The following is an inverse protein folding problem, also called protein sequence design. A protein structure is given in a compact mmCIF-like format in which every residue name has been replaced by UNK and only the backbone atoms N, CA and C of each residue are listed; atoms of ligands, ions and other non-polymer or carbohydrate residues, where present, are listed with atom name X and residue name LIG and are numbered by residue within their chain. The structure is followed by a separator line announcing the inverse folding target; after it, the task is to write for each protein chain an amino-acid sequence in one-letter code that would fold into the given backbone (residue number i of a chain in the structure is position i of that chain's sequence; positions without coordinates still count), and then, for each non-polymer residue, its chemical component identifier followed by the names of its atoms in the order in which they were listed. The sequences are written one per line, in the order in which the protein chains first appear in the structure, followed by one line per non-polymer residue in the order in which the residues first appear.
data_IF_282362565657
#
_entry.id   IF_282362565657
#
_cell.length_a   1.000
_cell.length_b   1.000
_cell.length_c   1.000
_cell.angle_alpha   90.00
_cell.angle_beta   90.00
_cell.angle_gamma   90.00
#
_symmetry.space_group_name_H-M   'P 1'
#
loop_
_entity.id
_entity.type
_entity.pdbx_description
1 polymer ?
#
# COMPACT_ATOMS: atom_id res chain seq x y z
N UNK A 1 5.71 -16.26 0.74
CA UNK A 1 5.15 -15.18 2.09
C UNK A 1 3.53 -15.08 1.45
N UNK A 2 2.72 -15.82 2.71
CA UNK A 2 1.41 -15.47 2.75
C UNK A 2 0.82 -13.65 2.40
N UNK A 3 0.16 -13.37 1.75
CA UNK A 3 -0.95 -12.30 1.76
C UNK A 3 -2.01 -12.01 2.16
N UNK A 4 -3.06 -11.21 2.82
CA UNK A 4 -4.37 -10.61 2.68
C UNK A 4 -4.35 -9.63 1.61
N UNK A 5 -5.70 -9.49 1.93
CA UNK A 5 -6.26 -7.98 1.36
C UNK A 5 -6.60 -7.26 2.24
N UNK A 6 -6.27 -6.05 1.85
CA UNK A 6 -6.60 -5.00 2.70
C UNK A 6 -7.90 -4.71 2.70
N UNK A 7 -8.23 -3.51 3.97
CA UNK A 7 -9.38 -3.28 3.71
C UNK A 7 -9.72 -1.87 2.97
N UNK A 8 -10.99 -1.69 2.68
CA UNK A 8 -11.51 -0.13 2.19
C UNK A 8 -10.99 0.91 2.84
N UNK A 9 -10.64 0.87 4.03
CA UNK A 9 -10.18 1.56 4.92
C UNK A 9 -9.48 2.09 4.87
N UNK A 10 -8.03 1.25 4.63
CA UNK A 10 -6.88 1.23 4.42
C UNK A 10 -6.53 2.00 2.86
N UNK A 11 -7.31 1.29 2.24
CA UNK A 11 -7.21 2.20 0.92
C UNK A 11 -7.49 3.31 0.73
N UNK A 12 -8.54 3.90 1.54
CA UNK A 12 -9.07 5.17 1.24
C UNK A 12 -8.21 5.96 1.89
N UNK A 13 -7.76 5.43 3.11
CA UNK A 13 -6.28 6.35 3.50
C UNK A 13 -4.83 6.37 3.11
N UNK A 14 -4.78 5.57 2.23
CA UNK A 14 -3.61 5.68 1.70
C UNK A 14 -3.69 6.90 0.58
N UNK A 15 -4.93 6.48 -0.27
CA UNK A 15 -5.13 7.62 -1.51
C UNK A 15 -5.23 8.80 -0.75
N UNK A 16 -5.37 9.25 0.02
CA UNK A 16 -5.30 10.16 0.73
C UNK A 16 -3.88 10.76 1.05
N UNK A 17 -3.10 10.17 1.87
CA UNK A 17 -2.18 10.26 1.73
C UNK A 17 -1.12 10.38 0.40
N UNK A 18 -1.49 9.62 -0.27
CA UNK A 18 -1.00 9.38 -2.05
C UNK A 18 -1.25 11.41 -2.81
N UNK A 19 -2.97 11.49 -2.67
CA UNK A 19 -3.23 12.76 -2.99
C UNK A 19 -2.86 14.35 -2.56
N UNK A 20 -2.01 13.99 -0.87
CA UNK A 20 -1.41 14.82 -0.57
C UNK A 20 0.50 14.69 -0.72
N UNK A 21 0.72 13.74 -1.42
CA UNK A 21 1.95 14.14 -1.61
C UNK A 21 2.74 13.53 -0.91
N UNK A 22 2.09 12.30 0.49
CA UNK A 22 2.96 12.11 1.65
C UNK A 22 3.05 10.78 1.34
N UNK A 23 2.40 10.04 0.83
CA UNK A 23 2.86 8.81 0.42
C UNK A 23 3.49 8.19 -0.32
N UNK A 24 4.69 7.28 0.68
CA UNK A 24 6.35 6.77 -0.44
C UNK A 24 5.84 5.24 -0.35
N UNK A 25 6.54 4.69 -1.35
CA UNK A 25 6.87 3.59 -1.33
C UNK A 25 7.98 3.11 -0.66
N UNK A 26 8.74 1.64 -0.40
CA UNK A 26 9.49 1.83 0.52
C UNK A 26 11.62 2.45 -0.65
N UNK A 27 11.00 2.47 -1.69
CA UNK A 27 12.55 3.72 -2.40
C UNK A 27 12.20 4.85 -2.04
N UNK A 28 11.33 5.50 -1.16
CA UNK A 28 11.37 6.78 -1.21
C UNK A 28 10.44 7.70 -2.12
N UNK A 29 10.06 6.65 -3.32
CA UNK A 29 9.14 7.22 -4.36
C UNK A 29 7.87 7.69 -3.92
N UNK A 30 7.64 8.97 -4.78
CA UNK A 30 5.61 9.13 -4.33
C UNK A 30 5.13 8.04 -4.64
N UNK A 31 4.13 7.54 -4.23
CA UNK A 31 3.18 6.33 -4.84
C UNK A 31 2.11 7.23 -5.62
N UNK A 32 1.98 6.72 -6.83
CA UNK A 32 1.31 7.23 -8.05
C UNK A 32 0.30 6.56 -8.02
N UNK A 33 -1.19 7.91 -8.69
CA UNK A 33 -2.17 6.86 -9.12
C UNK A 33 -3.30 6.15 -7.97
N UNK A 34 -4.33 6.21 -7.76
CA UNK A 34 -5.55 5.67 -7.25
C UNK A 34 -5.00 3.94 -6.85
N UNK A 35 -5.05 3.76 -5.96
CA UNK A 35 -4.30 2.89 -5.28
C UNK A 35 -6.22 1.85 -5.19
N UNK A 36 -6.33 0.87 -6.06
CA UNK A 36 -7.61 0.16 -6.00
C UNK A 36 -7.75 -0.44 -4.62
N UNK A 37 -6.89 -1.02 -4.58
CA UNK A 37 -7.01 -2.27 -3.16
C UNK A 37 -5.49 -3.26 -2.57
N UNK A 38 -5.14 -3.83 -1.96
CA UNK A 38 -3.73 -3.97 -1.77
C UNK A 38 -3.71 -5.20 -0.46
N UNK A 39 -2.33 -5.67 -1.09
CA UNK A 39 -2.14 -7.24 -0.47
C UNK A 39 -1.06 -6.81 0.62
N UNK A 40 -1.35 -6.87 1.83
CA UNK A 40 -0.86 -7.14 2.79
C UNK A 40 -0.08 -8.01 3.09
N UNK A 41 1.23 -7.55 3.63
CA UNK A 41 2.28 -9.03 3.87
C UNK A 41 2.27 -9.95 5.42
N UNK A 42 1.61 -10.66 5.73
CA UNK A 42 1.31 -11.49 6.82
C UNK A 42 2.32 -10.56 8.32
N UNK A 43 3.27 -10.08 8.16
CA UNK A 43 3.73 -9.69 9.21
C UNK A 43 3.67 -8.37 9.30
N UNK A 44 2.81 -7.95 8.72
CA UNK A 44 2.05 -6.35 8.30
C UNK A 44 2.80 -4.82 8.35
N UNK A 45 4.20 -5.69 7.60
CA UNK A 45 5.01 -4.62 7.42
C UNK A 45 4.90 -3.81 6.50
N UNK A 46 4.18 -4.15 5.34
CA UNK A 46 3.84 -3.68 3.82
C UNK A 46 3.03 -3.70 3.15
N UNK A 47 2.49 -3.06 2.35
CA UNK A 47 1.12 -3.05 1.43
C UNK A 47 2.14 -3.61 -0.17
N UNK A 48 1.73 -4.68 -0.85
CA UNK A 48 1.79 -4.55 -2.35
C UNK A 48 0.39 -3.85 -3.18
N UNK A 49 0.41 -2.44 -3.53
CA UNK A 49 -0.34 -1.99 -4.14
C UNK A 49 -1.28 -2.55 -5.14
N UNK A 50 -2.36 -2.38 -5.76
CA UNK A 50 -2.92 -3.09 -6.61
C UNK A 50 -3.63 -1.78 -7.64
N UNK A 51 -2.75 -1.68 -9.10
CA UNK A 51 -3.33 -0.55 -9.95
C UNK A 51 -3.73 -0.88 -11.20
N UNK A 52 -4.17 -0.13 -11.20
CA UNK A 52 -4.92 -0.72 -12.74
C UNK A 52 -5.34 -2.50 -12.65
N UNK A 53 -6.21 -3.29 -11.81
CA UNK A 53 -6.65 -4.33 -11.56
C UNK A 53 -5.10 -5.21 -11.12
N UNK A 54 -3.92 -4.62 -11.27
CA UNK A 54 -2.59 -5.22 -11.12
C UNK A 54 -1.87 -5.40 -10.07
N UNK A 55 -1.48 -6.45 -9.15
CA UNK A 55 -0.84 -6.52 -8.32
C UNK A 55 0.34 -6.32 -7.96
N UNK A 56 1.15 -5.12 -7.59
CA UNK A 56 2.59 -4.85 -8.23
C UNK A 56 3.47 -5.47 -7.24
N UNK A 57 3.80 -6.69 -7.15
CA UNK A 57 4.32 -7.18 -5.81
C UNK A 57 6.36 -7.24 -6.16
N UNK A 58 6.67 -6.18 -6.20
CA UNK A 58 7.69 -5.54 -6.26
C UNK A 58 8.44 -5.00 -4.90
N UNK A 59 8.95 -5.42 -4.06
CA UNK A 59 9.47 -5.18 -2.93
C UNK A 59 10.11 -3.68 -2.33
N UNK A 60 10.52 -2.60 -3.31
CA UNK A 60 10.95 -1.20 -3.80
C UNK A 60 9.55 -0.44 -4.33
N UNK A 61 8.48 -1.16 -4.67
CA UNK A 61 6.90 -0.53 -5.05
C UNK A 61 6.20 -0.68 -3.48
N UNK A 62 6.62 -1.54 -2.72
CA UNK A 62 5.69 -1.80 -1.72
C UNK A 62 5.45 -0.39 -0.74
N UNK A 63 4.22 -0.37 -0.40
CA UNK A 63 3.97 1.09 0.90
C UNK A 63 4.28 0.47 2.00
N UNK A 64 5.39 0.83 2.49
CA UNK A 64 5.31 0.59 4.05
C UNK A 64 4.42 0.81 5.22
N UNK A 65 4.00 -0.23 5.74
CA UNK A 65 2.77 -0.12 6.55
C UNK A 65 3.47 0.56 8.40
N UNK A 66 3.05 1.79 9.04
CA UNK A 66 3.25 2.04 10.12
C UNK A 66 2.85 1.06 11.07
N UNK A 67 3.37 0.78 12.59
CA UNK A 67 3.18 -0.11 13.61
C UNK A 67 1.82 1.11 14.28
N UNK A 68 0.57 0.40 14.18
CA UNK A 68 -0.61 0.80 14.45
C UNK A 68 -1.10 1.34 13.83
N UNK A 69 -1.52 0.67 12.50
CA UNK A 69 -2.00 1.15 11.66
C UNK A 69 -3.22 0.36 11.38
N UNK A 70 -4.46 0.59 11.72
CA UNK A 70 -5.37 -0.70 11.61
C UNK A 70 -5.66 -1.33 10.31
N UNK A 71 -5.93 -2.23 10.41
CA UNK A 71 -5.64 -3.58 9.09
C UNK A 71 -7.29 -3.09 8.50
#
# INVERSE_FOLDING_TARGET
MPVRPADDALIARLNREAAAGRLRNRSGRKVEGPIEGGLIRQDDAVLFPILDGIPVMLIDEAIPLEAGQPA
#
